data_IF_864089125926
#
_entry.id   IF_864089125926
#
_cell.length_a   1.000
_cell.length_b   1.000
_cell.length_c   1.000
_cell.angle_alpha   90.00
_cell.angle_beta   90.00
_cell.angle_gamma   90.00
#
_symmetry.space_group_name_H-M   'P 1'
#
loop_
_entity.id
_entity.type
_entity.pdbx_description
1 polymer ?
#
# COMPACT_ATOMS: atom_id res chain seq x y z
N UNK A 1 9.63 7.99 -4.99
CA UNK A 1 8.90 7.89 -3.85
C UNK A 1 9.15 6.52 -3.08
N UNK A 2 9.07 6.87 -1.30
CA UNK A 2 9.82 5.78 -0.71
C UNK A 2 8.55 4.72 -0.29
N UNK A 3 7.39 5.21 0.00
CA UNK A 3 5.80 4.66 -0.38
C UNK A 3 5.07 3.92 -1.72
N UNK A 4 4.91 3.14 -1.51
CA UNK A 4 4.26 2.76 -2.40
C UNK A 4 2.79 2.05 -2.08
N UNK A 5 1.89 2.22 -2.93
CA UNK A 5 0.55 1.01 -2.72
C UNK A 5 -0.24 0.29 -3.77
N UNK A 6 0.38 -0.50 -3.50
CA UNK A 6 0.06 -1.40 -4.47
C UNK A 6 -1.29 -1.77 -4.62
N UNK A 7 -2.01 -1.43 -5.82
CA UNK A 7 -3.75 -1.68 -5.75
C UNK A 7 -4.12 -2.10 -7.65
N UNK A 8 -5.28 -2.36 -7.21
CA UNK A 8 -5.86 -2.76 -8.50
C UNK A 8 -7.14 -1.64 -8.95
N UNK A 9 -7.52 -2.15 -9.98
CA UNK A 9 -9.05 -1.31 -10.93
C UNK A 9 -10.20 -1.91 -10.12
N UNK A 10 -10.93 -1.13 -9.62
CA UNK A 10 -12.61 -1.41 -9.03
C UNK A 10 -12.55 -2.23 -8.20
N UNK A 11 -10.68 -1.85 -6.97
CA UNK A 11 -10.76 -2.18 -5.66
C UNK A 11 -11.51 -1.68 -4.90
N UNK A 12 -12.49 -1.82 -4.28
CA UNK A 12 -12.67 -0.89 -3.31
C UNK A 12 -12.18 -0.61 -1.65
N UNK A 13 -11.93 -1.80 -1.60
CA UNK A 13 -10.81 -1.75 -0.20
C UNK A 13 -9.11 -0.57 -0.56
N UNK A 14 -8.99 -0.65 -2.25
CA UNK A 14 -7.55 -0.14 -2.28
C UNK A 14 -8.29 1.53 -2.10
N UNK A 15 -9.27 1.53 -2.90
CA UNK A 15 -9.91 3.38 -2.79
C UNK A 15 -9.63 3.66 -0.81
N UNK A 16 -10.18 3.12 -0.30
CA UNK A 16 -10.51 2.96 1.06
C UNK A 16 -9.10 3.78 1.97
N UNK A 17 -8.48 2.20 1.24
CA UNK A 17 -6.55 2.16 1.83
C UNK A 17 -6.02 3.91 1.38
N UNK A 18 -6.08 4.37 -0.01
CA UNK A 18 -5.55 5.30 -0.36
C UNK A 18 -5.77 6.77 0.31
N UNK A 19 -7.42 6.58 0.37
CA UNK A 19 -7.86 7.78 1.23
C UNK A 19 -7.37 8.11 3.08
N UNK A 20 -7.05 7.02 3.41
CA UNK A 20 -6.30 7.09 4.77
C UNK A 20 -5.13 7.83 4.56
N UNK A 21 -4.52 7.24 3.96
CA UNK A 21 -3.02 7.57 3.81
C UNK A 21 -3.11 8.93 3.58
N UNK A 22 -3.77 9.46 2.40
CA UNK A 22 -3.99 10.82 2.16
C UNK A 22 -4.78 11.95 3.58
N UNK A 23 -5.62 11.34 4.22
CA UNK A 23 -5.87 12.20 5.23
C UNK A 23 -4.78 12.12 6.48
N UNK A 24 -3.96 10.85 6.85
CA UNK A 24 -2.33 11.27 7.27
C UNK A 24 -1.40 11.70 6.85
N UNK A 25 -1.55 12.10 5.19
CA UNK A 25 -0.68 13.34 4.98
C UNK A 25 0.58 12.37 4.48
N UNK A 26 -0.02 10.89 4.40
CA UNK A 26 1.23 10.11 3.84
C UNK A 26 1.51 10.46 2.59
N UNK A 27 2.73 11.15 1.69
CA UNK A 27 2.58 11.10 0.47
C UNK A 27 3.18 9.39 0.00
N UNK A 28 1.94 8.77 -1.24
CA UNK A 28 2.33 7.40 -2.10
C UNK A 28 2.29 7.44 -3.26
N UNK A 29 2.60 6.21 -3.91
CA UNK A 29 2.76 6.21 -5.11
C UNK A 29 1.83 5.13 -5.17
N UNK A 30 0.62 5.33 -6.13
CA UNK A 30 0.04 4.21 -6.55
C UNK A 30 0.55 3.44 -7.18
N UNK A 31 0.41 1.90 -7.62
CA UNK A 31 0.72 1.19 -8.73
C UNK A 31 -0.30 -0.05 -8.87
N UNK A 32 -0.44 -0.03 -10.12
CA UNK A 32 -1.64 -1.04 -10.58
C UNK A 32 -0.62 -2.38 -10.95
N UNK A 33 -0.92 -3.24 -9.92
CA UNK A 33 -0.60 -4.38 -10.39
C UNK A 33 -0.95 -4.91 -11.15
N UNK A 34 -1.62 -4.71 -11.92
CA UNK A 34 -1.90 -5.63 -13.23
C UNK A 34 -1.60 -5.29 -14.35
N UNK A 35 -0.38 -4.23 -14.43
CA UNK A 35 0.34 -3.92 -15.31
C UNK A 35 1.89 -4.69 -15.11
N UNK A 36 2.30 -5.31 -14.32
CA UNK A 36 3.08 -6.04 -13.95
C UNK A 36 3.21 -7.49 -13.42
N UNK A 37 3.33 -8.47 -14.53
CA UNK A 37 2.82 -9.37 -14.11
C UNK A 37 3.63 -10.02 -12.74
N UNK A 38 4.93 -9.59 -12.70
CA UNK A 38 5.43 -10.00 -11.64
C UNK A 38 4.95 -9.49 -10.08
N UNK A 39 4.29 -8.54 -9.97
CA UNK A 39 4.17 -8.10 -9.06
C UNK A 39 2.21 -8.63 -8.88
N UNK A 40 1.63 -8.79 -9.89
CA UNK A 40 0.49 -9.09 -9.66
C UNK A 40 0.59 -11.05 -9.25
N UNK A 41 1.29 -11.25 -9.71
CA UNK A 41 1.81 -13.15 -9.01
C UNK A 41 1.76 -12.89 -7.59
N UNK A 42 2.88 -11.65 -7.32
CA UNK A 42 2.71 -11.57 -5.57
C UNK A 42 1.65 -11.15 -4.69
N UNK A 43 0.49 -10.12 -5.66
CA UNK A 43 -0.07 -9.64 -4.59
C UNK A 43 -1.40 -9.34 -5.01
N UNK A 44 -1.88 -10.76 -5.96
CA UNK A 44 -3.20 -10.54 -6.30
C UNK A 44 -3.97 -10.56 -5.44
N UNK A 45 -3.99 -11.12 -4.62
CA UNK A 45 -5.41 -11.27 -3.28
C UNK A 45 -5.45 -10.24 -2.74
N UNK A 46 -3.68 -9.86 -2.70
CA UNK A 46 -3.43 -9.06 -0.93
C UNK A 46 -3.37 -8.04 -0.86
N UNK A 47 -3.79 -7.14 -2.44
CA UNK A 47 -4.16 -5.63 -2.43
C UNK A 47 -5.21 -5.16 -1.79
N UNK A 48 -5.37 -4.35 -0.90
CA UNK A 48 -4.10 -2.87 -1.09
C UNK A 48 -3.04 -3.65 0.18
N UNK A 49 -2.02 -3.24 -0.32
CA UNK A 49 -0.43 -3.35 0.55
C UNK A 49 0.60 -1.88 0.34
N UNK A 50 0.68 -2.01 1.55
CA UNK A 50 1.73 -0.78 1.44
C UNK A 50 3.24 -0.99 1.79
N UNK A 51 3.91 -0.49 0.82
CA UNK A 51 5.21 -0.81 0.80
C UNK A 51 6.46 0.01 0.80
N UNK A 52 7.39 0.18 1.79
CA UNK A 52 8.28 0.68 2.25
C UNK A 52 9.81 0.02 1.24
N UNK A 53 9.72 1.00 0.25
CA UNK A 53 10.79 0.77 -0.57
C UNK A 53 12.28 0.93 -0.07
N UNK A 54 12.09 1.69 0.91
CA UNK A 54 13.51 1.96 1.83
C UNK A 54 14.13 0.34 2.50
N UNK A 55 13.46 0.33 3.13
CA UNK A 55 13.35 -0.90 4.12
C UNK A 55 12.83 -2.10 3.54
N UNK A 56 12.51 -2.31 2.04
CA UNK A 56 11.68 -3.23 1.89
C UNK A 56 11.44 -4.41 2.56
N UNK A 57 9.89 -3.40 3.35
CA UNK A 57 8.76 -3.91 4.04
C UNK A 57 7.64 -3.71 3.56
N UNK A 58 6.42 -4.29 4.15
CA UNK A 58 5.32 -4.38 3.66
C UNK A 58 4.07 -4.40 4.67
N UNK A 59 3.26 -3.53 4.49
CA UNK A 59 2.20 -3.92 5.38
C UNK A 59 0.95 -4.12 5.00
N UNK A 60 0.10 -5.25 5.32
CA UNK A 60 -1.22 -6.03 4.43
C UNK A 60 -1.83 -5.23 5.03
N UNK A 61 -3.32 -4.99 4.10
CA UNK A 61 -4.66 -4.97 4.44
C UNK A 61 -5.63 -5.55 5.21
N UNK A 62 -6.30 -5.95 5.95
CA UNK A 62 -6.63 -4.23 7.02
C UNK A 62 -5.71 -3.63 7.82
N UNK A 63 -5.64 -1.86 7.59
CA UNK A 63 -5.04 -1.42 8.56
C UNK A 63 -5.47 -0.16 9.10
N UNK A 64 -5.30 0.53 10.36
CA UNK A 64 -5.68 1.52 10.44
C UNK A 64 -4.70 2.82 10.42
N UNK A 65 -5.00 4.11 11.01
CA UNK A 65 -4.10 4.81 10.92
C UNK A 65 -2.93 4.84 12.26
N UNK A 66 -3.30 3.88 12.94
CA UNK A 66 -2.26 3.72 13.85
C UNK A 66 -1.15 2.59 13.36
N UNK A 67 -1.74 1.61 13.28
CA UNK A 67 -0.82 0.35 12.36
C UNK A 67 0.13 0.96 11.26
N UNK A 68 -0.22 2.26 10.36
CA UNK A 68 0.27 3.11 9.82
C UNK A 68 1.41 3.60 10.28
N UNK A 69 1.44 4.31 11.30
CA UNK A 69 2.44 5.31 12.04
C UNK A 69 3.66 4.23 12.43
N UNK A 70 3.31 3.03 13.19
CA UNK A 70 3.96 2.14 13.57
C UNK A 70 4.57 1.60 12.43
N UNK A 71 4.02 1.36 11.96
CA UNK A 71 4.72 0.78 10.29
C UNK A 71 5.93 1.69 9.98
N UNK A 72 5.70 2.98 9.62
CA UNK A 72 6.30 4.03 9.01
C UNK A 72 7.90 4.45 10.64
N UNK A 73 7.33 3.86 11.71
CA UNK A 73 7.95 4.13 12.65
C UNK A 73 9.18 3.48 12.99
N UNK A 74 9.22 2.16 12.56
CA UNK A 74 9.85 1.43 12.59
C UNK A 74 11.47 1.11 12.23
N UNK A 75 12.15 1.37 12.65
CA UNK A 75 13.52 1.72 12.29
C UNK A 75 14.39 -0.01 11.72
#
# INVERSE_FOLDING_TARGET
>A
MRYRLFVRLNCHLCADAFALLCEMGVEVQRINIDRDPALRAQYDVLVPVLFDAERDRELLYPFDAEDVRRFMAQG
#
